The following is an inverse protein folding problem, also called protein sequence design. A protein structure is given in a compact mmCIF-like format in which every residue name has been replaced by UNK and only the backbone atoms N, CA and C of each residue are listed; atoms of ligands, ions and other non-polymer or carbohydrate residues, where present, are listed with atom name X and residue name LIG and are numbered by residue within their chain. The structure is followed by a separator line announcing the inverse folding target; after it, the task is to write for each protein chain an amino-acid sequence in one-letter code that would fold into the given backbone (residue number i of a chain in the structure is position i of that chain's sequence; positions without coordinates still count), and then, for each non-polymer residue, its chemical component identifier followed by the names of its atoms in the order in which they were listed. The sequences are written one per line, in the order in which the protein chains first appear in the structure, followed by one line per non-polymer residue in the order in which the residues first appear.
data_IF_723978144148
#
_entry.id   IF_723978144148
#
_cell.length_a   1.000
_cell.length_b   1.000
_cell.length_c   1.000
_cell.angle_alpha   90.00
_cell.angle_beta   90.00
_cell.angle_gamma   90.00
#
_symmetry.space_group_name_H-M   'P 1'
#
loop_
_entity.id
_entity.type
_entity.pdbx_description
1 polymer ?
#
# COMPACT_ATOMS: atom_id res chain seq x y z
N UNK A 1 -14.12 14.29 -7.88
CA UNK A 1 -12.42 14.36 -8.86
C UNK A 1 -11.35 14.40 -7.61
N UNK A 2 -10.59 13.38 -7.54
CA UNK A 2 -9.29 13.72 -6.79
C UNK A 2 -8.39 15.00 -6.73
N UNK A 3 -8.27 15.73 -6.10
CA UNK A 3 -7.38 16.86 -5.88
C UNK A 3 -6.50 17.17 -5.11
N UNK A 4 -5.51 16.64 -5.73
CA UNK A 4 -3.83 17.14 -4.17
C UNK A 4 -3.59 18.52 -4.49
N UNK A 5 -3.55 19.05 -3.68
CA UNK A 5 -3.21 20.30 -3.43
C UNK A 5 -1.53 20.84 -2.99
N UNK A 6 -1.12 19.32 -2.30
CA UNK A 6 0.55 19.30 -2.22
C UNK A 6 1.13 17.72 -2.66
N UNK A 7 2.12 17.71 -3.26
CA UNK A 7 3.05 16.18 -3.13
C UNK A 7 4.16 16.50 -3.42
N UNK A 8 4.91 15.38 -2.06
CA UNK A 8 6.17 15.50 -1.78
C UNK A 8 6.56 14.35 -1.50
N UNK A 9 7.88 14.25 -1.36
CA UNK A 9 8.70 13.03 -1.19
C UNK A 9 9.50 13.06 -0.01
N UNK A 10 9.75 11.76 1.26
CA UNK A 10 9.89 12.11 2.02
C UNK A 10 10.98 10.59 2.61
N UNK A 11 12.33 10.69 3.24
CA UNK A 11 12.92 9.91 3.40
C UNK A 11 12.27 9.10 4.48
N UNK A 12 11.39 9.71 5.53
CA UNK A 12 10.76 9.29 6.78
C UNK A 12 9.80 7.75 6.66
N UNK A 13 10.10 7.02 7.91
CA UNK A 13 9.88 5.51 7.86
C UNK A 13 8.23 5.56 8.13
N UNK A 14 7.70 4.68 8.11
CA UNK A 14 5.89 4.57 8.30
C UNK A 14 5.66 4.68 9.58
N UNK A 15 6.55 4.17 10.49
CA UNK A 15 5.94 5.30 11.53
C UNK A 15 6.29 6.12 12.22
N UNK A 16 7.12 6.91 11.18
CA UNK A 16 7.17 8.43 11.55
C UNK A 16 6.34 9.15 10.78
N UNK A 17 6.11 9.05 9.68
CA UNK A 17 4.95 9.77 9.16
C UNK A 17 3.53 10.29 9.37
N UNK A 18 3.42 11.09 9.41
CA UNK A 18 1.52 11.69 9.79
C UNK A 18 0.50 11.74 8.79
N UNK A 19 0.77 10.80 7.89
CA UNK A 19 -0.33 10.51 7.20
C UNK A 19 -1.33 9.61 7.79
N UNK A 20 -2.79 9.57 7.22
CA UNK A 20 -3.76 9.28 7.85
C UNK A 20 -3.64 7.58 7.23
N UNK A 21 -3.50 7.55 6.17
CA UNK A 21 -3.31 6.42 5.66
C UNK A 21 -1.97 5.60 4.76
N UNK A 22 -1.16 4.62 5.01
CA UNK A 22 -0.32 4.31 4.28
C UNK A 22 -0.58 3.11 3.65
N UNK A 23 0.05 3.24 2.05
CA UNK A 23 -0.48 2.46 0.97
C UNK A 23 1.63 1.57 0.73
N UNK A 24 0.71 0.25 1.08
CA UNK A 24 1.76 -0.12 0.57
C UNK A 24 1.52 -1.64 -0.29
N UNK A 25 2.30 -2.30 -1.22
CA UNK A 25 2.02 -3.47 -2.24
C UNK A 25 2.72 -5.20 -1.94
N UNK A 26 1.77 -5.91 -2.63
CA UNK A 26 1.86 -7.32 -2.40
C UNK A 26 1.89 -7.37 -3.96
N UNK A 27 2.48 -8.32 -4.72
CA UNK A 27 2.60 -9.21 -6.11
C UNK A 27 1.84 -10.57 -5.96
N UNK A 28 1.31 -10.82 -7.02
CA UNK A 28 0.45 -12.17 -6.79
C UNK A 28 1.59 -13.68 -6.80
N UNK A 29 2.68 -13.68 -6.84
CA UNK A 29 3.99 -14.20 -6.19
C UNK A 29 4.16 -14.40 -4.69
N UNK A 30 3.47 -13.34 -3.77
CA UNK A 30 3.21 -12.93 -2.56
C UNK A 30 4.38 -12.57 -2.10
N UNK A 31 5.46 -11.86 -2.98
CA UNK A 31 6.46 -11.18 -2.33
C UNK A 31 5.70 -9.71 -2.09
N UNK A 32 6.36 -9.25 -0.85
CA UNK A 32 6.15 -8.21 -0.27
C UNK A 32 7.05 -7.06 -0.64
N UNK A 33 6.38 -5.76 -0.96
CA UNK A 33 7.39 -4.68 -1.20
C UNK A 33 8.29 -4.48 -0.19
N UNK A 34 9.43 -3.85 -0.15
CA UNK A 34 10.29 -3.05 1.08
C UNK A 34 9.24 -2.54 2.37
N UNK A 35 8.71 -1.71 2.02
CA UNK A 35 7.66 -1.66 3.01
C UNK A 35 6.80 -1.82 3.72
N UNK A 36 5.80 -2.95 2.86
CA UNK A 36 5.01 -3.78 3.24
C UNK A 36 5.53 -4.77 4.10
N UNK A 37 7.10 -5.55 3.69
CA UNK A 37 7.79 -6.52 4.29
C UNK A 37 8.04 -5.85 5.73
N UNK A 38 8.81 -4.59 5.79
CA UNK A 38 9.54 -3.48 7.14
C UNK A 38 7.89 -3.91 8.11
N UNK A 39 6.84 -3.16 7.60
CA UNK A 39 5.64 -3.14 8.52
C UNK A 39 5.43 -4.65 8.91
N UNK A 40 5.11 -6.11 7.68
CA UNK A 40 4.60 -7.11 8.12
C UNK A 40 5.07 -7.60 9.81
N UNK A 41 6.99 -7.61 9.34
CA UNK A 41 7.72 -8.08 10.85
C UNK A 41 7.38 -7.10 11.74
N UNK A 42 7.16 -5.62 11.55
CA UNK A 42 6.56 -5.19 13.10
C UNK A 42 5.16 -5.62 13.53
N UNK A 43 4.77 -6.26 12.88
CA UNK A 43 3.20 -5.86 13.01
C UNK A 43 2.71 -7.71 13.14
N UNK A 44 3.84 -8.44 13.92
CA UNK A 44 3.90 -9.90 13.81
C UNK A 44 3.23 -10.67 12.45
N UNK A 45 3.43 -10.37 11.40
CA UNK A 45 3.20 -10.82 9.61
C UNK A 45 2.03 -11.24 9.76
N UNK A 46 1.43 -10.42 10.16
CA UNK A 46 -0.23 -10.77 9.57
C UNK A 46 -0.88 -10.49 8.05
N UNK A 47 0.47 -9.95 7.56
CA UNK A 47 -0.05 -9.71 6.00
C UNK A 47 0.63 -11.17 5.19
N UNK A 48 1.36 -11.86 5.99
CA UNK A 48 1.80 -13.64 5.60
C UNK A 48 0.66 -14.33 5.95
N UNK A 49 -0.12 -13.81 7.40
CA UNK A 49 -0.94 -14.85 7.47
C UNK A 49 -2.67 -14.56 6.85
N UNK A 50 -2.63 -13.39 6.48
CA UNK A 50 -3.95 -13.01 5.87
C UNK A 50 -3.46 -13.81 3.44
N UNK A 51 -2.21 -13.49 3.88
CA UNK A 51 -1.94 -14.52 2.42
C UNK A 51 -2.11 -15.58 2.51
N UNK A 52 -1.78 -16.17 3.30
CA UNK A 52 -1.68 -18.29 3.83
C UNK A 52 -3.12 -18.02 3.83
N UNK A 53 -4.25 -17.58 4.57
CA UNK A 53 -5.81 -17.60 4.09
C UNK A 53 -6.38 -17.37 3.29
N UNK A 54 -5.38 -17.14 2.26
CA UNK A 54 -5.96 -16.95 0.96
C UNK A 54 -6.91 -15.58 0.37
N UNK A 55 -6.88 -15.06 1.27
CA UNK A 55 -7.77 -13.84 1.29
C UNK A 55 -6.81 -12.67 0.55
N UNK A 56 -5.25 -12.17 0.74
CA UNK A 56 -4.60 -11.43 -0.04
C UNK A 56 -4.05 -11.97 -1.49
N UNK A 57 -4.74 -11.71 -2.63
CA UNK A 57 -3.70 -12.39 -3.84
C UNK A 57 -2.74 -12.29 -4.23
N UNK A 58 -2.84 -10.73 -4.06
CA UNK A 58 -1.90 -9.54 -5.03
C UNK A 58 -2.00 -9.15 -6.22
N UNK A 59 -3.30 -9.95 -6.63
CA UNK A 59 -3.88 -9.51 -8.10
C UNK A 59 -3.93 -7.86 -8.22
N UNK A 60 -3.49 -7.02 -9.35
CA UNK A 60 -3.76 -6.40 -9.56
C UNK A 60 -5.80 -5.31 -9.59
N UNK A 61 -5.68 -4.15 -8.53
CA UNK A 61 -6.92 -4.10 -8.02
C UNK A 61 -7.33 -4.17 -6.42
N UNK A 62 -6.89 -5.24 -6.20
CA UNK A 62 -7.07 -5.55 -5.20
C UNK A 62 -6.95 -4.77 -3.88
N UNK A 63 -7.72 -4.47 -2.65
CA UNK A 63 -7.03 -3.51 -1.70
C UNK A 63 -7.46 -4.30 -0.49
N UNK A 64 -6.16 -3.84 0.69
CA UNK A 64 -7.04 -4.71 2.01
C UNK A 64 -6.48 -3.62 3.08
N UNK A 65 -7.26 -3.52 4.26
CA UNK A 65 -7.18 -2.34 5.14
C UNK A 65 -6.64 -3.57 6.18
N UNK A 66 -5.22 -2.70 7.05
CA UNK A 66 -4.90 -3.55 8.28
C UNK A 66 -5.10 -2.10 9.04
N UNK A 67 -4.68 -2.51 10.15
CA UNK A 67 -4.23 -1.53 11.35
C UNK A 67 -3.37 -2.01 12.00
N UNK A 68 -2.19 -1.24 12.29
CA UNK A 68 -1.02 -1.28 12.65
C UNK A 68 -0.34 -0.32 13.34
N UNK A 69 -0.21 -0.77 14.77
CA UNK A 69 0.65 0.66 15.51
C UNK A 69 -0.23 1.68 15.39
N UNK A 70 -1.78 1.71 15.81
CA UNK A 70 -2.78 2.88 15.25
C UNK A 70 -2.73 3.74 14.01
N UNK A 71 -2.07 3.03 13.23
CA UNK A 71 -2.40 3.65 11.67
C UNK A 71 -2.77 3.00 11.17
N UNK A 72 -3.26 3.63 9.44
CA UNK A 72 -3.87 2.11 8.43
C UNK A 72 -3.08 2.18 7.62
N UNK A 73 -3.25 0.61 7.59
CA UNK A 73 -2.39 0.54 6.29
C UNK A 73 -3.18 -0.13 5.01
N UNK A 74 -3.40 0.41 3.83
CA UNK A 74 -3.58 -0.48 2.95
C UNK A 74 -2.50 -1.12 1.78
N UNK A 75 -2.95 -2.32 2.02
CA UNK A 75 -2.10 -3.45 0.87
C UNK A 75 -2.32 -3.32 -0.27
N UNK A 76 -2.39 -3.22 -1.39
CA UNK A 76 -2.72 -2.75 -2.32
C UNK A 76 -2.02 -4.24 -3.58
N UNK A 77 -2.84 -5.05 -3.64
CA UNK A 77 -2.64 -6.18 -4.92
C UNK A 77 -1.93 -5.00 -6.00
N UNK A 78 -0.58 -5.29 -6.39
CA UNK A 78 0.36 -4.87 -7.51
C UNK A 78 0.06 -5.80 -9.18
N UNK A 79 0.01 -7.06 -8.69
CA UNK A 79 -0.36 -7.82 -10.01
C UNK A 79 0.62 -8.71 -9.94
N UNK A 80 1.04 -9.09 -11.60
CA UNK A 80 2.19 -9.69 -11.89
C UNK A 80 3.79 -8.82 -12.03
N UNK A 81 4.64 -9.00 -10.97
CA UNK A 81 6.05 -8.65 -10.67
C UNK A 81 6.45 -8.08 -12.02
N UNK A 82 6.60 -9.41 -13.21
CA UNK A 82 7.30 -9.11 -14.75
C UNK A 82 6.37 -7.77 -15.42
N UNK A 83 5.49 -7.63 -14.92
CA UNK A 83 4.53 -6.56 -15.87
C UNK A 83 4.29 -5.72 -15.02
N UNK A 84 5.01 -5.27 -13.94
CA UNK A 84 5.06 -4.37 -13.18
C UNK A 84 5.67 -2.81 -13.78
N UNK A 85 4.86 -1.91 -14.31
CA UNK A 85 5.53 -0.60 -15.43
C UNK A 85 4.76 0.43 -14.49
N UNK A 86 5.39 1.38 -15.13
CA UNK A 86 4.64 2.84 -15.33
C UNK A 86 3.04 3.08 -15.01
N UNK A 87 2.48 1.96 -15.80
CA UNK A 87 0.63 1.86 -15.91
C UNK A 87 0.56 1.37 -14.63
N UNK A 88 0.82 0.52 -14.39
CA UNK A 88 0.84 -0.39 -12.85
C UNK A 88 1.10 0.27 -11.69
N UNK A 89 1.75 1.02 -11.59
CA UNK A 89 1.96 2.52 -10.55
C UNK A 89 1.21 3.19 -10.50
N UNK A 90 0.61 3.97 -11.62
CA UNK A 90 0.06 4.93 -12.21
C UNK A 90 -1.62 4.42 -11.38
N UNK A 91 -1.94 2.98 -12.04
CA UNK A 91 -3.04 2.71 -11.22
C UNK A 91 -3.39 2.00 -9.86
N UNK A 92 -2.35 1.56 -9.12
CA UNK A 92 -1.77 1.70 -7.89
C UNK A 92 -1.92 2.98 -7.03
N UNK A 93 -1.20 4.04 -7.73
CA UNK A 93 -1.42 5.40 -6.72
C UNK A 93 -2.75 6.26 -6.88
N UNK A 94 -3.54 5.91 -8.52
CA UNK A 94 -4.94 6.07 -8.12
C UNK A 94 -6.10 5.09 -7.70
N UNK A 95 -5.90 4.17 -7.53
CA UNK A 95 -6.71 3.29 -6.86
C UNK A 95 -6.31 4.18 -5.26
N UNK A 96 -5.23 3.80 -4.40
CA UNK A 96 -4.97 4.81 -3.26
C UNK A 96 -5.59 6.02 -3.38
N UNK A 97 -5.58 7.25 -4.21
CA UNK A 97 -6.40 8.53 -4.09
C UNK A 97 -7.29 8.00 -4.06
N UNK A 98 -8.35 7.11 -4.62
CA UNK A 98 -9.70 6.99 -4.62
C UNK A 98 -10.12 6.36 -2.99
N UNK A 99 -9.24 5.49 -2.77
CA UNK A 99 -9.58 5.04 -1.56
C UNK A 99 -9.37 5.59 -0.32
N UNK A 100 -8.50 6.63 -0.33
CA UNK A 100 -8.17 7.59 0.74
C UNK A 100 -9.76 8.54 0.74
N UNK A 101 -10.38 8.96 -0.57
CA UNK A 101 -11.30 9.93 -0.87
C UNK A 101 -12.76 9.56 -0.08
N UNK A 102 -12.36 7.55 -0.67
CA UNK A 102 -13.84 7.06 -0.14
C UNK A 102 -14.04 7.08 1.48
N UNK A 103 -12.65 7.17 1.98
CA UNK A 103 -12.78 6.93 3.68
C UNK A 103 -12.65 8.19 3.91
N UNK A 104 -12.85 9.48 3.33
CA UNK A 104 -12.69 10.79 4.11
C UNK A 104 -11.34 11.11 4.80
N UNK A 105 -9.99 10.67 4.01
CA UNK A 105 -8.85 10.80 4.51
C UNK A 105 -8.40 12.17 4.14
N UNK A 106 -7.33 12.87 4.68
CA UNK A 106 -7.04 14.06 4.18
C UNK A 106 -5.60 13.70 3.55
N UNK A 107 -5.04 12.83 4.10
CA UNK A 107 -3.59 12.43 4.11
C UNK A 107 -3.17 11.48 3.69
N UNK A 108 -2.29 10.63 2.39
CA UNK A 108 -2.19 9.25 2.24
C UNK A 108 -0.60 9.58 1.66
N UNK A 109 0.32 8.79 2.44
CA UNK A 109 1.55 8.39 2.00
C UNK A 109 1.54 7.13 1.38
N UNK A 110 2.32 7.10 -0.01
CA UNK A 110 2.58 5.27 -0.42
C UNK A 110 4.12 5.11 -0.65
N UNK A 111 4.94 4.24 -0.55
CA UNK A 111 5.87 3.39 -0.99
C UNK A 111 6.33 4.11 -2.16
N UNK A 112 7.81 4.25 -2.52
CA UNK A 112 7.87 4.49 -4.07
C UNK A 112 7.90 2.90 -4.39
N UNK A 113 6.86 2.74 -5.54
CA UNK A 113 7.19 1.21 -6.31
C UNK A 113 8.22 1.18 -7.12
N UNK A 114 9.01 2.29 -7.15
CA UNK A 114 10.13 2.53 -7.56
C UNK A 114 11.66 1.05 -7.70
N UNK A 115 11.50 -0.03 -8.63
CA UNK A 115 12.31 -1.18 -9.33
C UNK A 115 13.75 -0.64 -9.55
#
# INVERSE_FOLDING_TARGET
MANLSTVTSSPESWNETQADLIAVGVFEDKSLTPMANTINKASNFVFTEAIDLGDVKGKSGESHFFYVDGKRILLLGLGNKNKFDANAVRLAAGKVSRTAISKKLDSVAMECFCN
#
